data_IF_571916324532
#
_entry.id   IF_571916324532
#
_cell.length_a   1.000
_cell.length_b   1.000
_cell.length_c   1.000
_cell.angle_alpha   90.00
_cell.angle_beta   90.00
_cell.angle_gamma   90.00
#
_symmetry.space_group_name_H-M   'P 1'
#
loop_
_entity.id
_entity.type
_entity.pdbx_description
1 polymer ?
#
# COMPACT_ATOMS: atom_id res chain seq x y z
N UNK A 1 -23.04 12.88 -0.64
CA UNK A 1 -22.79 12.05 0.14
C UNK A 1 -21.55 11.94 0.35
N UNK A 2 -20.98 12.17 1.52
CA UNK A 2 -19.19 11.78 1.60
C UNK A 2 -19.11 10.82 1.51
N UNK A 3 -18.13 10.12 1.14
CA UNK A 3 -17.47 9.29 0.67
C UNK A 3 -16.71 8.77 2.11
N UNK A 4 -17.27 7.42 2.55
CA UNK A 4 -17.08 6.49 3.29
C UNK A 4 -15.66 5.45 3.65
N UNK A 5 -14.50 6.34 3.78
CA UNK A 5 -13.42 5.18 4.13
C UNK A 5 -13.94 4.29 5.00
N UNK A 6 -12.88 2.64 4.86
CA UNK A 6 -12.87 1.77 5.57
C UNK A 6 -12.72 2.10 6.89
N UNK A 7 -13.31 1.79 8.13
CA UNK A 7 -13.13 2.04 9.96
C UNK A 7 -13.77 0.84 10.42
N UNK A 8 -12.70 -0.49 10.77
CA UNK A 8 -12.78 -1.39 11.31
C UNK A 8 -12.67 -1.16 12.96
N UNK A 9 -12.39 -0.06 13.30
CA UNK A 9 -11.86 0.17 14.56
C UNK A 9 -10.65 0.58 14.79
N UNK A 10 -9.92 0.39 14.02
CA UNK A 10 -8.35 -0.12 13.65
C UNK A 10 -7.49 -0.05 12.65
N UNK A 11 -6.42 -0.04 12.72
CA UNK A 11 -5.80 0.15 11.16
C UNK A 11 -6.06 -0.60 10.37
N UNK A 12 -6.50 -0.01 9.35
CA UNK A 12 -7.06 -1.05 7.93
C UNK A 12 -5.83 -1.18 7.60
N UNK A 13 -6.10 -3.13 7.05
CA UNK A 13 -5.33 -3.99 6.30
C UNK A 13 -5.80 -4.23 4.74
N UNK A 14 -4.63 -3.29 4.01
CA UNK A 14 -5.31 -3.49 2.65
C UNK A 14 -4.48 -4.52 2.06
N UNK A 15 -5.23 -5.57 1.66
CA UNK A 15 -4.50 -7.03 1.06
C UNK A 15 -3.97 -6.57 -0.46
N UNK A 16 -2.83 -6.84 -1.10
CA UNK A 16 -2.43 -6.56 -2.37
C UNK A 16 -2.46 -7.69 -3.11
N UNK A 17 -3.40 -7.18 -4.69
CA UNK A 17 -3.81 -8.68 -5.53
C UNK A 17 -3.16 -7.92 -6.61
N UNK A 18 -1.70 -8.64 -7.16
CA UNK A 18 -1.14 -7.94 -8.45
C UNK A 18 -1.59 -8.70 -9.69
N UNK A 19 -2.63 -8.83 -10.56
CA UNK A 19 -3.16 -9.41 -11.27
C UNK A 19 -2.12 -9.01 -12.78
N UNK A 20 -0.83 -9.53 -12.57
CA UNK A 20 -0.02 -9.37 -13.98
C UNK A 20 0.72 -10.49 -13.90
N UNK A 21 1.54 -11.08 -15.04
CA UNK A 21 1.81 -12.40 -15.56
C UNK A 21 3.11 -12.71 -14.50
N UNK A 22 3.79 -12.24 -14.19
CA UNK A 22 4.93 -12.46 -12.91
C UNK A 22 4.30 -13.22 -11.44
N UNK A 23 3.25 -12.79 -11.11
CA UNK A 23 2.59 -12.75 -9.92
C UNK A 23 1.69 -14.26 -9.40
N UNK A 24 1.90 -15.19 -10.64
CA UNK A 24 1.03 -16.38 -10.60
C UNK A 24 2.10 -17.16 -11.44
N UNK A 25 3.17 -17.45 -11.55
CA UNK A 25 3.88 -18.27 -12.19
C UNK A 25 4.56 -19.44 -11.49
N UNK A 26 4.36 -20.03 -13.06
CA UNK A 26 5.72 -21.15 -13.77
C UNK A 26 5.60 -20.89 -14.79
N UNK A 27 5.35 -19.97 -15.67
CA UNK A 27 6.30 -19.99 -17.18
C UNK A 27 5.09 -18.75 -18.11
N UNK A 28 4.32 -17.87 -17.25
CA UNK A 28 4.07 -16.75 -18.40
C UNK A 28 3.17 -16.89 -19.48
N UNK A 29 2.04 -17.87 -19.17
CA UNK A 29 0.74 -17.99 -20.19
C UNK A 29 -0.32 -18.02 -19.07
N UNK A 30 -1.14 -17.06 -19.43
CA UNK A 30 -2.51 -16.32 -19.09
C UNK A 30 -2.53 -16.66 -17.68
N UNK A 31 -2.55 -15.63 -17.03
CA UNK A 31 -3.11 -15.27 -15.65
C UNK A 31 -4.93 -15.67 -15.55
N UNK A 32 -4.41 -16.84 -14.93
CA UNK A 32 -6.00 -17.51 -15.08
C UNK A 32 -6.72 -16.45 -13.63
N UNK A 33 -7.85 -15.88 -14.59
CA UNK A 33 -8.58 -15.19 -13.64
C UNK A 33 -8.81 -15.55 -12.49
N UNK A 34 -9.84 -16.77 -12.12
CA UNK A 34 -10.13 -17.91 -11.02
C UNK A 34 -9.37 -18.34 -10.22
N UNK A 35 -7.72 -17.24 -10.41
CA UNK A 35 -6.73 -17.99 -9.58
C UNK A 35 -6.45 -16.88 -9.14
N UNK A 36 -6.23 -15.58 -9.50
CA UNK A 36 -6.57 -14.43 -8.84
C UNK A 36 -7.70 -14.04 -8.10
N UNK A 37 -8.55 -13.96 -8.52
CA UNK A 37 -10.28 -14.06 -7.77
C UNK A 37 -9.63 -15.03 -6.48
N UNK A 38 -9.60 -16.23 -6.48
CA UNK A 38 -9.48 -17.22 -4.98
C UNK A 38 -8.55 -16.45 -4.14
N UNK A 39 -6.95 -16.31 -4.76
CA UNK A 39 -6.33 -15.37 -3.98
C UNK A 39 -6.96 -14.07 -3.20
N UNK A 40 -7.53 -13.54 -4.17
CA UNK A 40 -8.61 -12.04 -3.38
C UNK A 40 -9.16 -12.53 -2.76
N UNK A 41 -10.16 -13.56 -2.55
CA UNK A 41 -10.85 -14.52 -1.39
C UNK A 41 -10.06 -14.87 -0.19
N UNK A 42 -9.03 -15.01 -0.63
CA UNK A 42 -8.21 -15.82 0.58
C UNK A 42 -7.48 -14.60 1.38
N UNK A 43 -6.92 -13.55 0.22
CA UNK A 43 -6.45 -12.52 1.08
C UNK A 43 -7.74 -12.08 2.47
N UNK A 44 -9.12 -11.75 2.10
CA UNK A 44 -10.36 -11.48 2.84
C UNK A 44 -10.30 -12.26 3.47
N UNK A 45 -10.24 -13.66 3.39
CA UNK A 45 -10.41 -14.84 4.20
C UNK A 45 -9.29 -14.68 5.71
N UNK A 46 -7.94 -13.97 5.01
CA UNK A 46 -6.69 -13.59 6.29
C UNK A 46 -6.94 -12.58 6.97
N UNK A 47 -8.29 -11.96 6.30
CA UNK A 47 -8.42 -11.00 7.83
C UNK A 47 -8.00 -9.42 6.50
N UNK A 48 -7.73 -9.14 5.39
CA UNK A 48 -7.77 -8.16 5.14
C UNK A 48 -9.31 -7.30 4.59
N UNK A 49 -9.31 -5.62 4.67
CA UNK A 49 -10.41 -4.90 5.13
C UNK A 49 -10.67 -4.35 3.86
N UNK A 50 -9.97 -4.39 3.03
CA UNK A 50 -9.67 -4.05 1.23
C UNK A 50 -8.82 -4.86 0.42
N UNK A 51 -9.47 -5.19 -0.57
CA UNK A 51 -7.93 -6.12 -1.61
C UNK A 51 -7.76 -4.28 -2.31
N UNK A 52 -6.93 -4.30 -3.18
CA UNK A 52 -6.18 -3.90 -3.81
C UNK A 52 -6.08 -4.50 -5.05
N UNK A 53 -6.16 -4.06 -6.53
CA UNK A 53 -6.03 -5.00 -7.44
C UNK A 53 -5.46 -3.74 -7.92
N UNK A 54 -4.17 -4.51 -8.66
CA UNK A 54 -3.24 -3.98 -9.62
C UNK A 54 -3.23 -4.81 -10.92
N UNK A 55 -3.02 -3.96 -12.00
CA UNK A 55 -2.88 -4.45 -13.54
C UNK A 55 -1.37 -5.17 -14.22
N UNK A 56 -0.82 -3.70 -13.51
CA UNK A 56 0.52 -2.82 -13.81
C UNK A 56 1.57 -3.47 -12.56
N UNK A 57 2.60 -3.62 -13.14
CA UNK A 57 3.64 -3.82 -11.90
C UNK A 57 4.41 -2.84 -11.40
N UNK A 58 4.14 -2.17 -10.56
CA UNK A 58 5.60 -0.69 -9.88
C UNK A 58 6.69 -1.42 -9.58
N UNK A 59 6.92 -2.67 -9.97
CA UNK A 59 8.48 -2.79 -9.46
C UNK A 59 9.48 -2.00 -9.97
N UNK A 60 10.69 -1.72 -9.58
CA UNK A 60 11.36 -1.15 -10.12
C UNK A 60 12.10 -1.75 -11.67
N UNK A 61 12.18 -1.22 -12.82
CA UNK A 61 12.73 -1.59 -13.64
C UNK A 61 11.30 -2.56 -14.60
N UNK A 62 10.09 -2.28 -13.82
CA UNK A 62 8.93 -3.30 -14.83
C UNK A 62 8.74 -2.64 -15.94
N UNK A 63 8.05 -2.92 -17.24
CA UNK A 63 7.54 -2.71 -18.25
C UNK A 63 6.09 -1.73 -17.61
N UNK A 64 6.06 -1.05 -18.05
CA UNK A 64 4.21 -0.29 -18.73
C UNK A 64 3.32 -0.86 -19.93
N UNK A 65 2.34 -1.09 -18.75
CA UNK A 65 1.12 -2.30 -20.19
C UNK A 65 0.26 -0.70 -20.36
N UNK A 66 -0.16 -0.53 -21.81
CA UNK A 66 -1.26 -0.25 -22.51
C UNK A 66 -2.31 -0.61 -21.22
N UNK A 67 -3.35 0.91 -21.26
CA UNK A 67 -4.69 1.17 -20.72
C UNK A 67 -5.59 -0.36 -20.89
N UNK A 68 -5.48 -0.73 -22.57
CA UNK A 68 -6.15 -1.76 -22.33
C UNK A 68 -5.79 -3.06 -21.75
N UNK A 69 -4.83 -3.17 -21.84
CA UNK A 69 -4.18 -4.20 -20.97
C UNK A 69 -4.17 -4.48 -19.75
N UNK A 70 -4.03 -3.26 -19.20
CA UNK A 70 -4.89 -3.41 -17.84
C UNK A 70 -6.08 -2.99 -17.24
N UNK A 71 -6.87 -2.74 -18.50
CA UNK A 71 -8.31 -2.67 -17.88
C UNK A 71 -9.05 -4.17 -18.31
N UNK A 72 -8.67 -4.94 -19.24
CA UNK A 72 -8.46 -6.36 -19.36
C UNK A 72 -8.09 -7.47 -18.40
N UNK A 73 -6.85 -7.05 -17.86
CA UNK A 73 -6.91 -7.75 -15.96
C UNK A 73 -7.58 -7.52 -14.74
N UNK A 74 -7.79 -6.63 -14.88
CA UNK A 74 -8.02 -5.83 -13.42
C UNK A 74 -9.99 -5.65 -13.99
N UNK A 75 -10.94 -5.53 -14.50
CA UNK A 75 -11.92 -5.52 -14.41
C UNK A 75 -12.48 -6.74 -14.15
N UNK A 76 -11.98 -7.61 -15.09
CA UNK A 76 -13.01 -8.83 -14.49
C UNK A 76 -12.68 -9.43 -13.34
N UNK A 77 -11.27 -9.32 -12.70
CA UNK A 77 -11.12 -9.78 -11.35
C UNK A 77 -12.03 -9.10 -10.29
N UNK A 78 -12.61 -7.82 -10.45
CA UNK A 78 -12.87 -6.36 -9.54
C UNK A 78 -14.28 -6.79 -9.24
N UNK A 79 -15.16 -7.30 -10.74
CA UNK A 79 -16.13 -7.83 -10.71
C UNK A 79 -16.74 -8.59 -9.88
N UNK A 80 -15.76 -10.18 -9.81
CA UNK A 80 -16.50 -10.95 -9.47
C UNK A 80 -15.77 -11.17 -7.35
N UNK A 81 -14.91 -10.27 -7.42
CA UNK A 81 -14.81 -10.02 -6.08
C UNK A 81 -15.59 -8.97 -5.57
N UNK A 82 -16.24 -8.25 -6.40
CA UNK A 82 -17.65 -7.14 -5.72
C UNK A 82 -18.74 -7.98 -5.85
N UNK A 83 -19.06 -8.60 -6.42
CA UNK A 83 -19.81 -9.81 -6.63
C UNK A 83 -20.21 -10.20 -5.40
N UNK A 84 -18.70 -11.41 -4.93
CA UNK A 84 -18.53 -11.82 -3.77
C UNK A 84 -18.71 -10.78 -2.48
N UNK A 85 -19.16 -9.37 -2.78
CA UNK A 85 -18.87 -9.08 -1.38
C UNK A 85 -17.83 -8.22 -0.94
N UNK A 86 -16.75 -8.38 -1.69
CA UNK A 86 -15.43 -8.13 -0.96
C UNK A 86 -15.15 -6.56 -1.45
N UNK A 87 -14.42 -5.47 -0.54
CA UNK A 87 -14.44 -4.35 -1.00
C UNK A 87 -12.93 -4.65 -1.47
N UNK A 88 -13.06 -3.59 -2.76
CA UNK A 88 -11.83 -3.55 -3.78
C UNK A 88 -11.17 -1.82 -3.89
N UNK A 89 -10.11 -1.84 -3.98
CA UNK A 89 -9.43 -0.74 -4.66
C UNK A 89 -9.07 -1.04 -5.89
N UNK A 90 -8.42 -0.20 -7.01
CA UNK A 90 -7.69 -0.42 -7.78
C UNK A 90 -6.50 0.09 -7.77
N UNK A 91 -5.39 -0.22 -8.07
CA UNK A 91 -3.79 0.26 -8.26
C UNK A 91 -3.68 0.47 -9.68
N UNK A 92 -3.87 1.93 -9.93
CA UNK A 92 -3.87 2.60 -11.51
C UNK A 92 -3.10 3.86 -11.14
N UNK A 93 -2.62 4.51 -12.15
CA UNK A 93 -1.96 5.46 -12.56
C UNK A 93 -2.94 5.94 -13.91
N UNK A 94 -4.08 5.76 -14.10
CA UNK A 94 -4.86 5.96 -15.04
C UNK A 94 -5.97 6.26 -14.75
N UNK A 95 -7.02 7.26 -15.44
CA UNK A 95 -7.82 7.79 -15.17
C UNK A 95 -9.26 6.85 -15.75
N UNK A 96 -8.77 6.40 -17.08
CA UNK A 96 -9.90 5.39 -17.73
C UNK A 96 -10.17 4.63 -17.06
N UNK A 97 -8.49 3.58 -16.69
CA UNK A 97 -9.06 2.21 -16.02
C UNK A 97 -9.73 2.64 -14.34
N UNK A 98 -9.09 3.62 -13.59
CA UNK A 98 -9.74 3.98 -12.79
C UNK A 98 -11.57 4.06 -12.88
N UNK A 99 -12.08 4.96 -13.80
CA UNK A 99 -13.51 5.04 -13.94
C UNK A 99 -14.16 3.93 -13.99
N UNK A 100 -13.10 2.99 -15.32
CA UNK A 100 -14.16 1.74 -15.55
C UNK A 100 -13.77 1.03 -14.03
N UNK A 101 -13.04 0.79 -13.35
CA UNK A 101 -13.00 -0.05 -12.04
C UNK A 101 -13.98 0.26 -11.06
N UNK A 102 -14.47 1.47 -10.99
CA UNK A 102 -15.61 2.40 -9.96
C UNK A 102 -16.73 1.90 -10.42
N UNK A 103 -16.94 2.18 -12.20
CA UNK A 103 -18.35 1.41 -12.78
C UNK A 103 -18.55 -0.26 -12.25
N UNK A 104 -17.30 -0.81 -12.28
CA UNK A 104 -17.48 -2.25 -11.93
C UNK A 104 -17.83 -2.79 -10.31
N UNK A 105 -17.77 -1.86 -9.33
CA UNK A 105 -17.81 -1.90 -8.17
C UNK A 105 -16.63 -1.68 -7.33
N UNK A 106 -15.54 -1.08 -7.75
CA UNK A 106 -14.46 -0.70 -6.83
C UNK A 106 -14.63 0.51 -5.38
N UNK A 107 -13.95 0.51 -4.40
CA UNK A 107 -15.15 1.65 -3.15
C UNK A 107 -13.55 2.79 -3.47
N UNK A 108 -12.65 2.57 -4.48
CA UNK A 108 -11.88 3.36 -3.73
C UNK A 108 -10.25 3.62 -4.80
N UNK A 109 -9.72 4.38 -5.24
CA UNK A 109 -8.71 4.66 -6.06
C UNK A 109 -7.45 4.22 -5.26
N UNK A 110 -6.22 3.91 -5.70
CA UNK A 110 -4.71 3.50 -5.55
C UNK A 110 -4.22 4.36 -6.28
N UNK A 111 -3.66 5.52 -6.44
CA UNK A 111 -2.64 6.40 -7.55
C UNK A 111 -1.32 6.61 -7.06
N UNK A 112 -0.60 5.45 -7.33
CA UNK A 112 0.80 6.02 -7.12
C UNK A 112 1.27 6.78 -7.54
N UNK A 113 0.33 7.62 -8.14
CA UNK A 113 1.69 8.55 -8.90
C UNK A 113 1.07 9.72 -8.55
N UNK A 114 -0.19 9.66 -7.73
CA UNK A 114 -0.61 10.80 -6.70
C UNK A 114 -1.46 11.93 -7.58
N UNK A 115 -1.47 11.82 -8.94
CA UNK A 115 -2.41 12.30 -10.01
C UNK A 115 -1.68 12.80 -10.70
N UNK A 116 0.19 12.72 -10.72
CA UNK A 116 0.72 13.28 -11.54
C UNK A 116 1.19 12.40 -13.14
N UNK A 117 0.67 11.06 -13.17
CA UNK A 117 1.21 10.07 -14.42
C UNK A 117 -0.08 10.38 -15.53
N UNK A 118 -1.06 10.80 -14.64
CA UNK A 118 -2.35 11.36 -15.83
C UNK A 118 -3.05 12.69 -15.46
N UNK A 119 -3.45 13.57 -16.08
CA UNK A 119 -4.18 14.94 -15.82
C UNK A 119 -5.24 14.74 -15.83
N UNK A 120 -6.06 13.44 -16.41
CA UNK A 120 -7.51 13.15 -16.46
C UNK A 120 -7.54 12.51 -15.13
N UNK A 121 -7.00 12.33 -14.09
CA UNK A 121 -7.09 11.43 -13.00
C UNK A 121 -8.12 12.65 -11.84
N UNK A 122 -7.09 13.97 -11.37
CA UNK A 122 -8.13 14.37 -10.57
C UNK A 122 -9.28 14.91 -11.01
N UNK A 123 -9.48 14.99 -12.60
CA UNK A 123 -11.39 15.54 -13.13
C UNK A 123 -11.86 14.55 -12.69
N UNK A 124 -11.28 13.06 -12.88
CA UNK A 124 -12.07 11.79 -12.79
C UNK A 124 -12.99 11.30 -11.23
N UNK A 125 -11.68 11.98 -10.09
CA UNK A 125 -11.70 11.39 -8.85
C UNK A 125 -13.01 12.67 -8.76
N UNK A 126 -13.36 13.65 -8.80
CA UNK A 126 -14.03 15.04 -8.57
C UNK A 126 -15.40 14.44 -8.82
N UNK A 127 -15.19 14.06 -10.04
CA UNK A 127 -16.96 13.38 -10.69
C UNK A 127 -16.85 12.35 -9.98
N UNK A 128 -16.72 11.24 -9.97
CA UNK A 128 -16.82 10.11 -9.34
C UNK A 128 -17.01 10.13 -7.97
N UNK A 129 -16.47 10.74 -7.11
CA UNK A 129 -16.49 11.20 -5.61
C UNK A 129 -16.67 10.06 -4.60
N UNK A 130 -15.60 9.19 -4.90
CA UNK A 130 -14.82 7.86 -4.54
C UNK A 130 -13.32 8.28 -3.90
N UNK A 131 -12.89 7.11 -2.55
CA UNK A 131 -11.85 8.02 -2.22
C UNK A 131 -10.35 7.38 -2.96
N UNK A 132 -9.84 8.47 -2.52
CA UNK A 132 -8.07 8.48 -3.40
C UNK A 132 -6.62 8.37 -2.58
N UNK A 133 -6.15 7.42 -2.93
CA UNK A 133 -5.01 7.01 -2.01
C UNK A 133 -3.67 8.10 -3.24
N UNK A 134 -3.52 9.02 -2.64
CA UNK A 134 -2.58 10.40 -3.06
C UNK A 134 -1.12 9.36 -2.74
N UNK A 135 -0.38 8.42 -3.67
CA UNK A 135 1.21 7.99 -3.44
C UNK A 135 1.97 9.48 -3.55
N UNK A 136 2.86 10.04 -2.79
CA UNK A 136 4.36 10.36 -3.20
C UNK A 136 5.01 10.00 -3.95
N UNK A 137 5.24 10.65 -5.25
CA UNK A 137 5.66 10.15 -6.35
C UNK A 137 6.43 11.21 -7.58
N UNK A 138 7.81 10.86 -7.29
CA UNK A 138 9.20 11.61 -8.51
C UNK A 138 9.04 11.37 -9.85
N UNK A 139 8.47 10.03 -10.38
CA UNK A 139 8.81 9.54 -11.32
C UNK A 139 8.29 7.84 -11.71
N UNK A 140 8.25 7.38 -13.02
CA UNK A 140 7.92 6.24 -13.17
C UNK A 140 9.30 5.07 -12.43
N UNK A 141 8.90 3.82 -12.66
CA UNK A 141 9.73 3.02 -11.97
C UNK A 141 11.19 2.75 -12.76
N UNK A 142 11.45 3.05 -13.60
CA UNK A 142 12.39 2.87 -14.93
C UNK A 142 13.99 4.18 -13.95
N UNK A 143 12.95 5.40 -13.53
CA UNK A 143 13.68 6.49 -13.36
C UNK A 143 13.79 6.70 -11.75
N UNK A 144 13.43 5.94 -11.03
CA UNK A 144 13.53 5.68 -9.49
C UNK A 144 14.62 5.90 -8.78
N UNK A 145 15.87 5.59 -9.54
CA UNK A 145 17.27 5.63 -8.45
C UNK A 145 17.95 6.80 -8.66
N UNK A 146 17.46 7.55 -10.11
CA UNK A 146 18.18 8.72 -10.28
C UNK A 146 17.34 9.79 -9.57
N UNK A 147 15.93 9.64 -9.01
CA UNK A 147 14.98 10.22 -8.51
C UNK A 147 15.54 10.65 -7.15
N UNK A 148 16.05 9.70 -6.56
CA UNK A 148 16.00 9.39 -4.83
C UNK A 148 16.82 10.63 -4.46
N UNK A 149 17.10 11.42 -4.78
CA UNK A 149 17.19 12.73 -4.09
C UNK A 149 16.91 13.75 -3.40
N UNK A 150 17.03 13.78 -1.68
CA UNK A 150 16.88 14.74 -1.04
C UNK A 150 17.72 15.19 -0.16
N UNK A 151 17.51 16.76 0.49
CA UNK A 151 17.95 17.38 1.61
C UNK A 151 17.58 17.31 2.62
N UNK A 152 15.88 16.90 2.67
CA UNK A 152 14.91 16.53 3.90
C UNK A 152 14.22 15.53 3.46
N UNK A 153 14.07 14.00 3.06
CA UNK A 153 13.53 13.93 3.12
C UNK A 153 11.65 13.78 3.45
N UNK A 154 11.47 13.98 4.85
CA UNK A 154 10.58 14.14 5.63
C UNK A 154 9.89 15.38 5.04
N UNK A 155 10.66 16.48 4.71
CA UNK A 155 10.19 18.20 4.62
C UNK A 155 9.67 17.96 3.47
N UNK A 156 10.32 17.67 2.69
CA UNK A 156 10.16 17.38 1.07
C UNK A 156 9.15 16.60 0.39
N UNK A 157 9.30 15.34 1.47
CA UNK A 157 7.67 14.65 0.87
C UNK A 157 6.27 15.18 1.45
N UNK A 158 6.58 15.83 2.86
CA UNK A 158 5.45 16.24 3.30
C UNK A 158 4.98 17.24 2.03
N UNK A 159 5.76 18.42 2.03
CA UNK A 159 5.26 19.42 0.93
C UNK A 159 4.95 19.29 -0.18
N UNK A 160 5.62 17.79 -0.73
CA UNK A 160 4.88 17.50 -2.21
C UNK A 160 4.01 16.60 -1.98
N UNK A 161 3.54 16.07 -0.64
CA UNK A 161 2.10 15.70 -0.72
C UNK A 161 1.24 17.07 -0.37
N UNK A 162 1.32 17.90 0.56
CA UNK A 162 0.76 19.36 0.72
C UNK A 162 -0.23 19.67 -0.96
N UNK A 163 1.04 19.81 -1.85
CA UNK A 163 1.19 20.19 -3.36
C UNK A 163 -0.08 19.30 -3.80
N UNK A 164 -0.01 17.88 -3.95
CA UNK A 164 -0.66 16.78 -4.21
C UNK A 164 -2.51 16.80 -3.94
N UNK A 165 -2.27 16.89 -2.48
CA UNK A 165 -3.80 17.76 -1.99
C UNK A 165 -4.50 18.85 -2.62
N UNK A 166 -3.60 19.98 -2.45
CA UNK A 166 -4.05 21.38 -3.08
C UNK A 166 -4.69 21.12 -4.94
N UNK A 167 -3.49 20.53 -5.18
CA UNK A 167 -4.71 20.11 -6.69
C UNK A 167 -5.39 19.49 -7.02
N UNK A 168 -5.65 18.35 -5.94
CA UNK A 168 -6.88 17.63 -6.24
C UNK A 168 -7.64 18.42 -5.66
N UNK A 169 -8.42 19.01 -4.73
CA UNK A 169 -9.02 19.88 -4.27
C UNK A 169 -9.22 21.29 -5.31
N UNK A 170 -8.05 21.75 -5.70
CA UNK A 170 -8.71 22.82 -6.81
C UNK A 170 -9.19 22.23 -7.96
N UNK A 171 -8.61 20.53 -8.43
CA UNK A 171 -10.02 19.88 -9.18
C UNK A 171 -11.23 19.50 -8.70
N UNK A 172 -12.02 20.20 -7.23
CA UNK A 172 -13.00 19.64 -6.97
C UNK A 172 -13.18 18.06 -6.13
N UNK A 173 -11.84 17.43 -5.80
CA UNK A 173 -12.00 16.22 -5.15
C UNK A 173 -12.38 16.80 -3.96
N UNK A 174 -13.07 16.22 -3.07
CA UNK A 174 -13.70 16.24 -1.49
C UNK A 174 -12.35 15.98 -0.68
N UNK A 175 -11.46 17.08 -0.16
CA UNK A 175 -10.59 16.79 0.61
C UNK A 175 -10.92 15.39 2.33
N UNK A 176 -12.05 15.00 2.23
CA UNK A 176 -12.54 14.24 3.03
C UNK A 176 -12.50 12.69 2.29
N UNK A 177 -12.35 12.70 1.32
CA UNK A 177 -12.17 11.75 0.24
C UNK A 177 -10.77 11.06 0.26
N UNK A 178 -9.72 12.20 0.46
CA UNK A 178 -8.00 11.77 0.10
C UNK A 178 -7.38 10.91 1.17
N UNK A 179 -6.62 9.90 1.28
CA UNK A 179 -5.80 9.32 2.05
C UNK A 179 -4.46 9.32 1.62
N UNK A 180 -3.38 9.91 1.94
CA UNK A 180 -1.87 10.28 1.88
C UNK A 180 -1.27 8.60 2.17
N UNK A 181 -0.37 8.46 1.06
CA UNK A 181 0.83 7.39 1.34
C UNK A 181 2.04 8.53 1.12
N UNK A 182 3.01 8.23 2.00
CA UNK A 182 4.77 8.56 1.73
C UNK A 182 5.35 7.77 0.63
N UNK A 183 4.96 6.97 0.02
CA UNK A 183 5.58 6.15 -1.56
C UNK A 183 6.71 5.23 -0.94
N UNK A 184 6.69 4.71 0.50
CA UNK A 184 8.21 4.08 0.48
C UNK A 184 8.69 3.21 -0.53
N UNK A 185 9.79 3.07 -0.50
CA UNK A 185 10.58 2.76 -2.07
C UNK A 185 10.41 3.36 -3.10
N UNK A 186 9.45 4.14 -3.82
CA UNK A 186 9.57 4.70 -4.08
C UNK A 186 10.29 5.88 -4.30
N UNK A 187 11.02 5.91 -5.50
CA UNK A 187 12.50 7.10 -5.95
C UNK A 187 13.06 7.72 -4.02
N UNK A 188 13.31 6.24 -3.51
CA UNK A 188 13.80 6.79 -2.00
C UNK A 188 15.11 5.43 -1.82
N UNK A 189 16.11 5.70 -0.72
CA UNK A 189 17.04 5.33 -0.68
C UNK A 189 16.38 4.09 0.65
N UNK A 190 17.30 3.23 1.29
CA UNK A 190 16.74 2.64 2.66
C UNK A 190 16.68 3.51 3.64
N UNK A 191 17.97 4.66 3.76
CA UNK A 191 17.92 5.82 4.89
C UNK A 191 16.48 6.60 5.17
N UNK A 192 16.19 7.28 2.97
CA UNK A 192 15.00 7.64 3.17
C UNK A 192 13.80 6.92 3.97
N UNK A 193 13.35 5.68 3.74
CA UNK A 193 12.44 4.92 4.23
C UNK A 193 12.51 4.59 5.23
N UNK A 194 13.14 4.59 6.08
CA UNK A 194 13.66 4.41 7.62
C UNK A 194 13.40 6.27 8.36
N UNK A 195 13.85 7.00 7.55
CA UNK A 195 13.56 8.80 8.38
C UNK A 195 11.95 9.00 7.99
N UNK A 196 11.65 8.10 7.21
CA UNK A 196 9.68 8.42 6.98
C UNK A 196 8.90 7.90 7.87
N UNK A 197 9.66 6.37 8.24
CA UNK A 197 8.98 5.73 8.85
C UNK A 197 9.45 6.16 10.56
N UNK A 198 10.35 6.68 10.81
CA UNK A 198 10.46 7.15 12.31
C UNK A 198 9.74 8.69 12.30
N UNK A 199 9.07 9.42 11.46
CA UNK A 199 8.33 10.36 11.46
C UNK A 199 7.04 10.86 10.91
N UNK A 200 6.49 9.13 10.74
CA UNK A 200 4.93 9.49 10.19
C UNK A 200 3.99 10.14 11.19
N UNK A 201 4.20 10.88 12.34
CA UNK A 201 3.49 11.75 12.97
C UNK A 201 3.62 13.37 12.01
N UNK A 202 4.38 13.59 11.01
CA UNK A 202 4.72 14.54 10.58
C UNK A 202 3.59 14.71 9.48
N UNK A 203 3.21 13.23 8.78
CA UNK A 203 2.44 13.20 7.53
C UNK A 203 1.10 13.23 8.62
N UNK A 204 0.91 12.51 9.68
CA UNK A 204 -0.77 12.51 10.72
C UNK A 204 -0.82 13.93 10.63
N UNK A 205 -0.23 14.93 11.34
CA UNK A 205 -0.77 16.04 11.81
C UNK A 205 -0.88 16.63 10.34
N UNK A 206 -0.85 15.89 9.11
CA UNK A 206 -1.79 17.02 8.22
C UNK A 206 -3.30 16.62 8.15
N UNK A 207 -3.78 16.06 8.90
CA UNK A 207 -4.87 15.85 8.99
C UNK A 207 -5.85 14.98 8.10
N UNK A 208 -4.82 14.31 7.21
CA UNK A 208 -5.58 13.06 6.45
C UNK A 208 -5.21 12.10 7.00
N UNK A 209 -6.33 10.89 6.29
CA UNK A 209 -5.66 9.16 6.75
C UNK A 209 -4.34 9.02 5.97
N UNK A 210 -3.49 8.20 6.72
CA UNK A 210 -2.32 8.17 5.98
C UNK A 210 -2.07 6.23 6.28
N UNK A 211 -1.92 5.97 4.83
CA UNK A 211 -1.87 4.56 4.91
C UNK A 211 -0.05 4.08 4.14
N UNK A 212 0.23 3.36 4.90
CA UNK A 212 1.59 2.96 4.79
C UNK A 212 2.18 1.33 3.68
N UNK A 213 2.75 1.65 2.86
CA UNK A 213 3.02 0.18 2.00
C UNK A 213 4.59 0.21 2.01
N UNK A 214 4.98 -0.98 2.76
CA UNK A 214 6.48 -1.10 3.13
C UNK A 214 6.55 -2.39 2.86
N UNK A 215 5.69 -3.38 2.48
CA UNK A 215 5.47 -4.67 2.38
C UNK A 215 6.45 -5.18 1.55
N UNK A 216 7.44 -6.33 1.80
CA UNK A 216 8.75 -7.30 1.06
C UNK A 216 9.62 -6.11 0.64
N UNK A 217 9.44 -4.29 0.86
CA UNK A 217 10.36 -3.91 0.53
C UNK A 217 11.81 -4.27 0.33
N UNK A 218 12.87 -3.59 -0.64
CA UNK A 218 13.94 -3.55 -0.28
C UNK A 218 15.05 -3.23 0.85
N UNK A 219 14.12 -2.00 1.34
CA UNK A 219 14.92 -1.35 2.58
C UNK A 219 14.74 -2.66 4.04
N UNK A 220 13.78 -3.44 4.12
CA UNK A 220 13.27 -4.75 4.81
C UNK A 220 14.46 -5.93 4.70
N UNK A 221 14.37 -5.97 3.25
CA UNK A 221 15.55 -7.23 3.23
C UNK A 221 16.97 -6.67 3.22
N UNK A 222 17.48 -5.40 2.61
CA UNK A 222 18.79 -5.18 3.25
C UNK A 222 19.33 -5.08 4.83
N UNK A 223 18.32 -4.49 5.49
CA UNK A 223 18.42 -4.87 7.37
C UNK A 223 18.41 -5.87 7.69
N UNK A 224 17.48 -7.16 7.05
CA UNK A 224 17.97 -8.18 7.23
C UNK A 224 19.05 -9.25 7.17
N UNK A 225 19.27 -8.62 5.97
CA UNK A 225 20.89 -9.08 5.08
C UNK A 225 21.74 -9.10 6.19
N UNK A 226 22.25 -7.93 6.68
CA UNK A 226 23.35 -7.36 7.60
C UNK A 226 23.64 -8.60 8.86
N UNK A 227 22.38 -8.83 9.50
CA UNK A 227 22.48 -9.76 10.59
C UNK A 227 22.74 -10.97 10.27
N UNK A 228 22.88 -11.92 9.11
CA UNK A 228 23.15 -13.29 8.77
C UNK A 228 24.90 -13.24 8.42
N UNK A 229 25.80 -12.11 8.38
CA UNK A 229 26.78 -11.93 8.04
C UNK A 229 27.75 -12.38 9.01
N UNK A 230 27.44 -12.86 10.19
CA UNK A 230 28.33 -13.46 11.17
C UNK A 230 28.23 -14.98 11.16
N UNK A 231 27.00 -15.80 11.02
CA UNK A 231 26.55 -17.01 11.54
C UNK A 231 25.87 -17.70 10.28
N UNK A 232 26.43 -17.38 9.13
CA UNK A 232 25.45 -18.05 7.77
C UNK A 232 26.68 -17.86 6.87
N UNK A 233 27.79 -18.31 6.77
CA UNK A 233 28.17 -18.93 5.44
C UNK A 233 27.75 -20.23 4.34
N UNK A 234 27.28 -20.72 4.99
CA UNK A 234 25.93 -22.30 4.10
C UNK A 234 24.50 -21.93 3.75
N UNK A 235 23.90 -20.43 4.13
CA UNK A 235 22.67 -20.26 3.28
C UNK A 235 22.74 -19.95 1.87
N UNK A 236 21.73 -21.35 1.07
CA UNK A 236 21.74 -21.34 -0.15
C UNK A 236 20.62 -19.86 -0.98
N UNK A 237 20.10 -19.34 0.43
CA UNK A 237 19.16 -18.06 0.30
C UNK A 237 20.03 -16.78 -0.54
N UNK A 238 21.03 -16.78 -0.35
CA UNK A 238 21.54 -15.65 -1.22
C UNK A 238 21.50 -15.42 -2.37
N UNK A 239 21.91 -16.69 -3.83
CA UNK A 239 21.46 -17.26 -4.99
C UNK A 239 20.22 -16.72 -5.59
N UNK A 240 19.22 -16.70 -4.94
CA UNK A 240 18.03 -16.76 -5.58
C UNK A 240 17.24 -15.03 -4.98
N UNK A 241 17.69 -14.49 -4.37
CA UNK A 241 17.34 -13.37 -4.50
C UNK A 241 17.47 -12.15 -5.41
N UNK A 242 15.96 -12.02 -6.54
CA UNK A 242 15.82 -11.35 -7.71
C UNK A 242 15.91 -9.97 -7.43
N UNK A 243 16.38 -9.56 -6.37
CA UNK A 243 16.45 -7.96 -5.74
C UNK A 243 18.07 -7.77 -5.33
N UNK A 244 18.73 -8.83 -5.16
CA UNK A 244 20.26 -8.70 -4.71
C UNK A 244 20.75 -8.21 -3.22
N UNK A 245 19.65 -8.29 -2.57
CA UNK A 245 19.15 -7.98 -0.98
C UNK A 245 19.54 -9.45 -0.30
N UNK A 246 20.10 -10.43 -0.81
CA UNK A 246 19.98 -11.77 0.25
C UNK A 246 18.83 -12.05 0.74
N UNK A 247 18.05 -11.72 0.68
CA UNK A 247 17.00 -12.30 0.89
C UNK A 247 15.45 -12.32 0.05
N UNK A 248 14.77 -13.71 0.38
CA UNK A 248 13.35 -13.70 -0.47
C UNK A 248 12.56 -12.83 -0.18
N UNK A 249 11.63 -12.34 -1.00
CA UNK A 249 10.64 -11.30 -1.38
C UNK A 249 9.87 -11.60 0.34
N UNK A 250 8.91 -12.92 0.29
CA UNK A 250 8.28 -14.01 0.86
C UNK A 250 9.24 -14.04 2.60
N UNK A 251 10.03 -14.22 2.50
CA UNK A 251 11.00 -13.86 3.49
C UNK A 251 10.93 -12.75 4.61
N UNK A 252 10.56 -11.75 3.90
CA UNK A 252 10.48 -10.21 4.51
C UNK A 252 9.36 -10.30 5.75
N UNK A 253 7.91 -10.99 5.21
CA UNK A 253 7.03 -10.97 5.94
C UNK A 253 6.57 -10.50 7.62
N UNK A 254 7.71 -11.24 8.29
CA UNK A 254 7.46 -11.09 9.67
C UNK A 254 8.28 -9.52 10.06
N UNK A 255 9.19 -8.91 8.95
CA UNK A 255 9.61 -7.30 9.28
C UNK A 255 8.54 -6.60 8.66
N UNK A 256 7.41 -7.17 7.92
CA UNK A 256 6.38 -6.29 7.22
C UNK A 256 5.32 -6.26 8.61
N UNK A 257 5.36 -7.23 9.27
CA UNK A 257 4.45 -7.33 10.36
C UNK A 257 5.20 -6.39 11.35
N UNK A 258 6.37 -6.35 11.69
CA UNK A 258 6.45 -5.52 12.80
C UNK A 258 6.31 -4.29 12.07
N UNK A 259 6.43 -3.57 10.98
CA UNK A 259 6.18 -2.35 10.33
C UNK A 259 4.28 -2.32 10.63
N UNK A 260 4.34 -3.37 9.98
CA UNK A 260 2.67 -2.48 10.15
C UNK A 260 2.35 -2.54 11.90
N UNK A 261 2.38 -3.26 12.81
CA UNK A 261 2.55 -3.08 14.19
C UNK A 261 2.45 -1.54 14.38
N UNK A 262 3.97 -0.90 14.56
CA UNK A 262 4.35 0.39 14.45
C UNK A 262 3.87 1.41 13.34
N UNK A 263 3.70 1.21 12.34
CA UNK A 263 2.93 2.36 11.99
C UNK A 263 1.29 2.38 12.45
N UNK A 264 0.48 1.65 13.15
CA UNK A 264 -0.68 1.46 13.83
C UNK A 264 -0.60 1.62 14.83
N UNK A 265 0.27 1.96 15.63
CA UNK A 265 0.65 2.21 16.84
C UNK A 265 1.12 3.81 16.67
N UNK A 266 1.86 4.30 15.97
CA UNK A 266 1.67 5.59 15.55
C UNK A 266 0.69 6.15 14.86
N UNK A 267 -0.57 5.27 14.79
CA UNK A 267 -1.77 5.83 14.58
C UNK A 267 -2.15 6.47 13.21
N UNK A 268 -1.16 5.38 12.17
CA UNK A 268 -1.84 5.51 10.61
C UNK A 268 -3.12 5.09 10.64
N UNK A 269 -4.12 5.15 9.55
CA UNK A 269 -5.30 4.61 8.65
C UNK A 269 -4.98 3.47 8.63
N UNK A 270 -3.81 3.25 7.64
CA UNK A 270 -3.84 1.82 7.00
C UNK A 270 -2.53 1.00 6.58
N UNK A 271 -2.31 -0.28 6.29
CA UNK A 271 -1.34 -0.69 5.83
C UNK A 271 -1.52 -1.71 4.50
N UNK A 272 -0.98 -1.44 3.22
CA UNK A 272 -0.44 -1.96 2.13
C UNK A 272 0.06 -3.36 2.48
N UNK A 273 -0.44 -4.42 2.37
CA UNK A 273 0.26 -5.64 2.62
C UNK A 273 0.31 -7.02 1.73
N UNK A 274 0.95 -8.01 1.82
CA UNK A 274 1.08 -8.87 0.62
C UNK A 274 0.88 -10.42 1.67
N UNK A 275 1.22 -10.38 2.70
CA UNK A 275 0.74 -11.17 3.78
C UNK A 275 -0.42 -10.93 4.96
N UNK A 276 -1.65 -11.41 4.68
CA UNK A 276 -2.89 -9.98 5.35
C UNK A 276 -3.32 -10.40 6.83
N UNK A 277 -2.56 -12.10 6.91
CA UNK A 277 -2.69 -12.63 7.98
C UNK A 277 -1.65 -12.09 9.38
N UNK A 278 -0.75 -12.26 9.08
CA UNK A 278 0.50 -11.63 10.07
C UNK A 278 0.09 -10.53 10.39
N UNK A 279 0.07 -9.25 9.18
CA UNK A 279 -0.18 -7.93 9.35
C UNK A 279 -1.54 -7.67 9.86
N UNK A 280 -2.85 -8.43 9.87
CA UNK A 280 -4.19 -8.48 10.66
C UNK A 280 -3.87 -8.20 12.44
N UNK A 281 -2.93 -9.84 12.49
CA UNK A 281 -2.57 -10.21 13.92
C UNK A 281 -1.76 -8.56 14.50
N UNK A 282 -0.86 -8.06 13.54
CA UNK A 282 0.69 -7.19 14.65
C UNK A 282 -0.41 -5.60 14.33
N UNK A 283 -1.57 -5.64 13.68
CA UNK A 283 -2.02 -4.18 13.83
C UNK A 283 -3.37 -4.68 14.94
N UNK A 284 -3.83 -5.76 14.81
CA UNK A 284 -4.59 -6.05 16.13
C UNK A 284 -3.72 -6.42 17.56
N UNK A 285 -2.47 -6.59 17.93
CA UNK A 285 -1.92 -6.27 18.63
C UNK A 285 -1.31 -4.64 19.12
N UNK A 286 -1.10 -4.20 18.01
CA UNK A 286 -0.68 -2.33 17.86
C UNK A 286 -2.17 -1.92 18.83
N UNK A 287 -3.37 -2.24 18.30
CA UNK A 287 -4.29 -1.68 18.90
C UNK A 287 -4.88 -1.98 20.47
N UNK A 288 -4.72 -3.39 21.07
CA UNK A 288 -4.90 -3.80 22.00
C UNK A 288 -3.72 -3.01 23.48
N UNK A 289 -2.02 -2.75 22.30
CA UNK A 289 -1.59 -2.35 23.44
C UNK A 289 -1.82 -0.75 23.36
N UNK A 290 -2.60 0.16 22.74
CA UNK A 290 -2.81 1.62 22.84
C UNK A 290 -4.00 1.31 23.69
N UNK A 291 -5.25 0.58 23.83
CA UNK A 291 -5.52 0.66 24.93
C UNK A 291 -5.69 0.31 26.57
N UNK A 292 -4.13 -0.83 26.12
CA UNK A 292 -3.77 -1.15 27.83
C UNK A 292 -3.03 0.37 28.34
N UNK A 293 -2.18 0.89 27.18
CA UNK A 293 -2.03 2.21 27.77
C UNK A 293 -2.62 3.60 27.96
N UNK A 294 -3.57 3.18 27.79
CA UNK A 294 -4.78 4.58 28.37
C UNK A 294 -4.73 4.10 29.97
N UNK A 295 -4.58 5.55 30.41
CA UNK A 295 -5.03 5.91 31.99
C UNK A 295 -6.07 5.84 32.95
N UNK A 296 -7.11 5.12 31.81
CA UNK A 296 -8.26 4.66 32.36
C UNK A 296 -9.20 3.08 32.90
N UNK A 297 -8.21 2.19 32.90
CA UNK A 297 -8.13 0.84 33.97
C UNK A 297 -7.83 1.34 35.10
N UNK A 298 -8.88 1.48 35.59
CA UNK A 298 -8.94 1.51 37.46
C UNK A 298 -8.92 -0.01 37.62
N UNK A 299 -8.11 -0.48 38.43
CA UNK A 299 -8.33 -1.81 38.61
C UNK A 299 -9.69 -2.23 39.72
N UNK A 300 -10.59 -2.67 39.06
CA UNK A 300 -11.91 -2.98 39.82
C UNK A 300 -11.59 -3.46 41.20
N UNK A 301 -11.88 -2.58 42.08
CA UNK A 301 -12.09 -2.42 43.53
C UNK A 301 -12.00 -3.76 44.19
N UNK A 302 -10.99 -4.43 44.92
CA UNK A 302 -11.76 -5.98 45.72
C UNK A 302 -13.12 -5.65 46.37
N UNK A 303 -13.47 -6.44 46.96
CA UNK A 303 -14.26 -6.53 47.99
C UNK A 303 -13.90 -6.32 49.51
N UNK A 304 -14.32 -5.31 50.21
CA UNK A 304 -14.11 -4.90 51.66
C UNK A 304 -14.55 -5.78 52.36
#
# INVERSE_FOLDING_TARGET
>A
MHPVLPDPGRCVVIGILNVTPDSFSDGGRYLDRDDAVAHGLALRAQGADLIDVGGESARPGARRVDACTETARVIPVLRELAASGVPCSVDTTRAAVAEAALETGAIMVNDVSGGLADPAMAPTMARCRMPWILMHWRGHSDRMAELASYQDVVAEVRAELVARVDAAVLAGVDPGALVLDPGLGFAKTAAHNWALLGHLDVLIELGFPVVVGASRKRFLGSLLAGRNGKDGANSTDGANSRDGTGRRCDGRDTATAAVSALAAAAGVWGVRVHDAAASRDAVAVAAAWRVGASPTVRPAGGPQ
#
